data_IF_512997235216
#
_entry.id   IF_512997235216
#
_cell.length_a   1.000
_cell.length_b   1.000
_cell.length_c   1.000
_cell.angle_alpha   90.00
_cell.angle_beta   90.00
_cell.angle_gamma   90.00
#
_symmetry.space_group_name_H-M   'P 1'
#
loop_
_entity.id
_entity.type
_entity.pdbx_description
1 polymer ?
#
# COMPACT_ATOMS: atom_id res chain seq x y z
N UNK A 1 19.27 -14.54 -12.72
CA UNK A 1 18.55 -13.92 -12.28
C UNK A 1 18.27 -12.40 -13.18
N UNK A 2 17.19 -11.74 -13.39
CA UNK A 2 16.76 -11.02 -14.35
C UNK A 2 16.62 -9.77 -13.48
N UNK A 3 17.52 -8.13 -14.21
CA UNK A 3 16.87 -7.21 -13.54
C UNK A 3 15.75 -6.62 -12.84
N UNK A 4 14.82 -7.38 -13.02
CA UNK A 4 13.41 -7.27 -12.63
C UNK A 4 13.26 -6.76 -11.40
N UNK A 5 14.33 -7.76 -9.94
CA UNK A 5 13.82 -8.00 -8.91
C UNK A 5 14.19 -6.56 -7.88
N UNK A 6 14.70 -5.41 -8.64
CA UNK A 6 15.40 -4.28 -7.85
C UNK A 6 14.03 -3.01 -7.82
N UNK A 7 12.85 -3.33 -8.50
CA UNK A 7 11.54 -2.49 -8.73
C UNK A 7 10.50 -2.76 -7.33
N UNK A 8 10.83 -4.75 -6.64
CA UNK A 8 9.63 -5.08 -6.27
C UNK A 8 10.14 -5.50 -4.69
N UNK A 9 9.02 -5.03 -4.09
CA UNK A 9 9.33 -5.11 -2.51
C UNK A 9 9.52 -6.85 -2.05
N UNK A 10 10.41 -6.82 -0.82
CA UNK A 10 10.15 -8.24 -0.65
C UNK A 10 8.87 -8.17 0.72
N UNK A 11 8.72 -9.58 0.58
CA UNK A 11 7.47 -9.75 1.64
C UNK A 11 8.32 -9.54 2.89
N UNK A 12 7.19 -9.49 3.90
CA UNK A 12 7.81 -9.37 5.08
C UNK A 12 6.54 -8.16 5.95
N UNK A 13 6.86 -7.69 7.16
CA UNK A 13 6.06 -6.44 7.55
C UNK A 13 6.70 -4.99 7.40
N UNK A 14 5.36 -4.28 6.98
CA UNK A 14 5.88 -3.05 7.23
C UNK A 14 4.90 -1.65 6.84
N UNK A 15 5.33 -0.22 7.30
CA UNK A 15 4.75 1.06 7.45
C UNK A 15 4.31 1.24 5.97
N UNK A 16 3.46 1.57 5.38
CA UNK A 16 3.22 1.74 4.31
C UNK A 16 2.69 3.73 4.41
N UNK A 17 3.14 4.45 4.29
CA UNK A 17 3.50 5.80 4.26
C UNK A 17 3.45 6.56 3.28
N UNK A 18 2.51 7.68 3.22
CA UNK A 18 1.82 8.68 2.05
C UNK A 18 3.24 9.39 1.73
N UNK A 19 3.60 9.57 0.73
CA UNK A 19 4.96 10.31 0.64
C UNK A 19 4.77 12.03 1.10
N UNK A 20 2.94 12.71 1.08
CA UNK A 20 2.96 13.73 1.35
C UNK A 20 2.68 13.75 2.77
N UNK A 21 3.01 14.84 3.52
CA UNK A 21 2.63 15.26 4.97
C UNK A 21 1.53 15.84 4.81
N UNK A 22 1.02 15.36 6.53
CA UNK A 22 -0.71 16.42 6.63
C UNK A 22 0.56 17.81 6.51
N UNK A 23 -0.82 19.00 6.83
CA UNK A 23 -0.46 20.29 7.08
C UNK A 23 0.35 20.55 8.34
N UNK A 24 -0.06 19.48 9.22
CA UNK A 24 0.73 19.89 10.11
C UNK A 24 1.73 19.44 10.62
N UNK A 25 2.64 19.01 9.26
CA UNK A 25 3.92 18.15 8.95
C UNK A 25 4.11 16.74 9.38
N UNK A 26 3.37 15.97 10.25
CA UNK A 26 3.12 14.31 10.40
C UNK A 26 3.20 13.87 9.28
N UNK A 27 3.96 12.57 9.06
CA UNK A 27 3.39 11.65 8.18
C UNK A 27 2.46 10.99 7.97
N UNK A 28 2.05 10.38 7.45
CA UNK A 28 0.58 9.82 7.63
C UNK A 28 0.49 8.07 6.81
N UNK A 29 0.08 7.02 7.70
CA UNK A 29 0.32 5.44 7.60
C UNK A 29 -0.98 5.29 7.37
N UNK A 30 -0.79 4.18 6.28
CA UNK A 30 -2.17 3.31 6.54
C UNK A 30 -2.47 2.82 7.52
N UNK A 31 -3.71 2.66 7.86
CA UNK A 31 -4.27 2.40 9.03
C UNK A 31 -5.66 1.04 9.20
N UNK A 32 -5.58 -0.12 9.34
CA UNK A 32 -6.44 -0.97 9.56
C UNK A 32 -7.64 -0.59 10.54
N UNK A 33 -8.53 -0.26 10.43
CA UNK A 33 -9.93 0.07 10.76
C UNK A 33 -10.85 -0.96 11.25
N UNK A 34 -10.43 -2.21 10.91
CA UNK A 34 -11.53 -3.14 11.35
C UNK A 34 -11.95 -4.15 10.08
N UNK A 35 -12.96 -5.25 10.21
CA UNK A 35 -13.29 -5.90 8.78
C UNK A 35 -14.26 -5.14 7.91
N UNK A 36 -14.22 -5.09 7.17
CA UNK A 36 -15.25 -4.50 6.27
C UNK A 36 -15.03 -3.01 6.09
N UNK A 37 -14.26 -2.33 6.99
CA UNK A 37 -14.22 -1.00 6.79
C UNK A 37 -13.10 -0.63 6.01
N UNK A 38 -12.70 0.63 5.44
CA UNK A 38 -12.11 1.24 4.54
C UNK A 38 -10.56 1.43 5.37
N UNK A 39 -9.80 1.49 4.54
CA UNK A 39 -8.46 1.83 5.29
C UNK A 39 -7.97 3.06 4.95
N UNK A 40 -7.90 4.12 6.61
CA UNK A 40 -7.68 5.40 5.88
C UNK A 40 -6.65 5.52 6.73
N UNK A 41 -5.55 7.04 5.94
CA UNK A 41 -4.48 7.35 6.98
C UNK A 41 -4.45 8.29 7.98
N UNK A 42 -3.49 7.73 9.35
CA UNK A 42 -3.10 8.36 10.09
C UNK A 42 -1.88 8.87 10.70
N UNK A 43 -1.74 9.86 11.77
CA UNK A 43 0.28 10.38 12.27
C UNK A 43 0.87 8.74 12.34
N UNK A 44 1.54 8.62 11.52
CA UNK A 44 2.82 7.77 11.53
C UNK A 44 2.75 7.24 13.12
N UNK A 45 2.42 6.26 13.65
CA UNK A 45 3.01 6.17 15.08
C UNK A 45 3.74 4.44 15.19
N UNK A 46 2.96 2.99 14.71
CA UNK A 46 3.16 1.91 14.98
C UNK A 46 2.53 1.18 13.84
N UNK A 47 1.33 1.48 13.26
CA UNK A 47 1.01 0.80 11.82
C UNK A 47 1.32 -0.25 10.59
N UNK A 48 1.41 -1.32 11.06
CA UNK A 48 1.97 -2.29 10.03
C UNK A 48 0.92 -3.17 9.53
N UNK A 49 1.50 -3.63 8.18
CA UNK A 49 0.96 -4.28 6.89
C UNK A 49 2.06 -5.43 6.88
N UNK A 50 1.67 -6.92 6.72
CA UNK A 50 2.62 -8.01 6.26
C UNK A 50 2.15 -7.68 4.39
N UNK A 51 2.68 -7.71 3.81
CA UNK A 51 2.70 -7.72 2.57
C UNK A 51 3.43 -9.44 2.27
N UNK A 52 2.60 -10.14 1.56
CA UNK A 52 2.59 -11.48 0.98
C UNK A 52 3.13 -11.82 -0.53
N UNK A 53 3.96 -12.66 -0.96
CA UNK A 53 4.38 -12.58 -2.40
C UNK A 53 3.24 -13.32 -2.72
N UNK A 54 2.11 -13.53 -3.94
CA UNK A 54 1.46 -14.38 -4.49
C UNK A 54 1.87 -14.91 -5.64
N UNK A 55 1.99 -14.49 -7.10
CA UNK A 55 2.15 -15.35 -7.98
C UNK A 55 2.92 -13.86 -8.71
N UNK A 56 3.92 -14.10 -9.75
CA UNK A 56 4.65 -13.87 -10.95
C UNK A 56 3.45 -13.21 -11.89
N UNK A 57 3.14 -12.22 -12.33
CA UNK A 57 2.18 -11.96 -13.33
C UNK A 57 3.81 -11.36 -14.71
N UNK A 58 4.52 -12.41 -15.48
CA UNK A 58 5.20 -12.64 -16.43
C UNK A 58 4.43 -11.54 -17.64
N UNK A 59 3.37 -11.27 -17.75
CA UNK A 59 3.11 -10.59 -19.34
C UNK A 59 3.47 -9.04 -18.79
N UNK A 60 3.41 -8.84 -17.27
CA UNK A 60 3.86 -7.12 -16.20
C UNK A 60 4.94 -7.23 -15.53
N UNK A 61 5.87 -8.68 -16.24
CA UNK A 61 7.26 -8.66 -14.97
C UNK A 61 7.17 -7.97 -13.69
N UNK A 62 5.65 -8.25 -12.77
CA UNK A 62 5.87 -7.95 -11.42
C UNK A 62 5.67 -9.13 -10.62
N UNK A 63 5.60 -9.48 -9.39
CA UNK A 63 5.34 -10.23 -8.58
C UNK A 63 3.56 -9.29 -7.87
N UNK A 64 2.94 -10.27 -7.78
CA UNK A 64 1.67 -9.49 -7.17
C UNK A 64 1.51 -9.92 -6.04
N UNK A 65 1.00 -8.83 -5.11
CA UNK A 65 1.09 -9.36 -3.30
C UNK A 65 0.12 -9.23 -2.91
N UNK A 66 -0.28 -9.96 -1.84
CA UNK A 66 -0.76 -9.65 -0.94
C UNK A 66 -0.85 -8.09 0.17
N UNK A 67 -1.31 -7.99 0.77
CA UNK A 67 -1.35 -6.32 1.80
C UNK A 67 -2.60 -6.85 2.95
N UNK A 68 -1.74 -7.70 3.93
CA UNK A 68 -2.48 -7.62 5.32
C UNK A 68 -2.45 -7.30 6.72
N UNK A 69 -3.56 -6.64 7.22
CA UNK A 69 -3.18 -6.46 8.61
C UNK A 69 -2.56 -7.01 9.39
N UNK A 70 -1.18 -7.11 10.02
CA UNK A 70 -0.76 -7.58 10.88
C UNK A 70 -0.93 -8.10 12.10
N UNK A 71 -2.04 -7.65 12.76
CA UNK A 71 -2.99 -7.93 13.93
C UNK A 71 -3.73 -9.07 13.68
N UNK A 72 -4.06 -9.20 11.96
CA UNK A 72 -5.20 -10.44 11.61
C UNK A 72 -4.95 -10.75 10.46
N UNK A 73 -4.12 -11.57 9.74
CA UNK A 73 -3.61 -12.23 8.62
C UNK A 73 -4.67 -12.97 8.12
N UNK A 74 -5.99 -13.30 8.63
CA UNK A 74 -7.31 -13.96 7.98
C UNK A 74 -7.55 -12.94 6.96
N UNK A 75 -7.67 -11.72 7.26
CA UNK A 75 -7.79 -10.39 6.18
C UNK A 75 -6.89 -9.95 5.38
N UNK A 76 -7.33 -9.49 3.86
CA UNK A 76 -6.78 -9.18 3.55
C UNK A 76 -7.11 -7.65 2.74
N UNK A 77 -6.43 -6.49 2.11
CA UNK A 77 -6.79 -5.74 1.55
C UNK A 77 -7.76 -5.63 0.07
N UNK A 78 -8.47 -4.95 0.22
CA UNK A 78 -9.50 -5.31 -0.94
C UNK A 78 -9.92 -3.88 -2.08
N UNK A 79 -10.29 -4.13 -2.85
CA UNK A 79 -10.41 -3.05 -3.95
C UNK A 79 -11.57 -2.86 -4.06
N UNK A 80 -12.38 -1.42 -3.65
CA UNK A 80 -13.98 -1.58 -3.72
C UNK A 80 -13.55 0.00 -4.02
N UNK A 81 -14.75 1.02 -3.77
CA UNK A 81 -14.75 2.52 -4.46
C UNK A 81 -13.97 2.76 -3.45
N UNK A 82 -13.74 2.22 -2.27
CA UNK A 82 -12.40 3.33 -1.52
C UNK A 82 -11.60 1.57 -0.92
N UNK A 83 -10.12 1.52 -1.06
CA UNK A 83 -9.64 0.31 0.10
C UNK A 83 -9.98 0.08 1.08
N UNK A 84 -10.30 -1.10 1.03
CA UNK A 84 -10.88 -1.70 2.74
C UNK A 84 -10.22 -2.96 2.61
N UNK A 85 -10.58 -3.40 3.93
CA UNK A 85 -10.09 -4.78 4.42
C UNK A 85 -11.61 -5.85 4.42
N UNK A 86 -11.36 -7.49 3.95
CA UNK A 86 -12.12 -8.11 3.96
C UNK A 86 -11.50 -9.49 4.68
N UNK A 87 -12.39 -10.58 4.30
CA UNK A 87 -11.92 -11.99 4.64
C UNK A 87 -10.78 -12.47 3.24
N UNK A 88 -9.73 -13.30 3.62
CA UNK A 88 -8.97 -13.45 2.54
C UNK A 88 -9.73 -14.21 1.36
N UNK A 89 -9.18 -13.49 0.06
CA UNK A 89 -10.04 -13.64 -1.46
C UNK A 89 -9.49 -13.72 -1.97
N UNK A 90 -7.88 -13.91 -2.06
CA UNK A 90 -6.55 -13.67 -3.35
C UNK A 90 -6.70 -12.00 -3.58
N UNK A 91 -7.35 -11.00 -2.86
CA UNK A 91 -6.84 -9.69 -3.01
C UNK A 91 -5.28 -9.38 -3.75
N UNK A 92 -4.68 -8.87 -4.36
CA UNK A 92 -3.76 -9.05 -4.62
C UNK A 92 -3.48 -7.08 -6.09
N UNK A 93 -1.84 -6.87 -5.53
CA UNK A 93 -1.36 -5.62 -5.93
C UNK A 93 -0.39 -5.29 -6.74
N UNK A 94 -0.27 -5.03 -7.27
CA UNK A 94 1.57 -4.61 -7.92
C UNK A 94 2.12 -3.52 -7.21
N UNK A 95 3.17 -3.70 -6.34
CA UNK A 95 4.40 -2.59 -5.36
C UNK A 95 5.00 -2.28 -6.17
N UNK A 96 5.74 -1.58 -6.97
CA UNK A 96 6.47 -1.24 -7.52
C UNK A 96 7.31 -0.32 -7.30
N UNK A 97 8.52 0.00 -7.18
CA UNK A 97 9.23 1.15 -7.07
C UNK A 97 9.83 2.05 -8.18
N UNK A 98 9.67 3.57 -8.30
CA UNK A 98 9.76 4.34 -9.23
C UNK A 98 9.89 5.74 -8.79
N UNK A 99 11.20 5.77 -9.24
CA UNK A 99 12.09 7.44 -9.29
C UNK A 99 12.21 7.44 -7.79
N UNK A 100 11.69 8.03 -6.70
CA UNK A 100 11.86 8.72 -5.37
C UNK A 100 10.36 7.87 -4.50
N UNK A 101 9.66 7.19 -5.16
CA UNK A 101 8.60 6.31 -3.98
C UNK A 101 7.94 4.73 -4.59
N UNK A 102 7.03 4.28 -3.98
CA UNK A 102 6.24 3.26 -4.44
C UNK A 102 4.96 3.59 -4.75
N UNK A 103 4.71 2.89 -5.54
CA UNK A 103 3.11 2.50 -5.87
C UNK A 103 2.60 1.39 -5.77
N UNK A 104 1.28 1.74 -5.20
CA UNK A 104 0.67 0.58 -5.18
C UNK A 104 -0.59 0.47 -5.95
N UNK A 105 -0.75 -0.54 -7.05
CA UNK A 105 -1.98 -0.35 -7.80
C UNK A 105 -2.67 -1.74 -8.18
N UNK A 106 -3.78 -1.72 -8.73
CA UNK A 106 -4.32 -3.17 -8.70
C UNK A 106 -3.57 -4.26 -9.69
N UNK A 107 -3.81 -5.09 -10.13
CA UNK A 107 -3.13 -6.53 -10.99
C UNK A 107 -3.03 -5.73 -12.11
N UNK A 108 -3.48 -5.37 -12.49
CA UNK A 108 -3.88 -4.44 -14.56
C UNK A 108 -2.92 -3.40 -13.85
N UNK A 109 -2.51 -2.91 -13.47
CA UNK A 109 -1.58 -1.86 -12.88
C UNK A 109 -2.06 -0.42 -13.23
N UNK A 110 -3.81 -0.28 -13.68
CA UNK A 110 -4.24 1.10 -14.04
C UNK A 110 -4.96 1.84 -12.76
N UNK A 111 -4.62 1.31 -12.02
CA UNK A 111 -5.61 1.88 -11.03
C UNK A 111 -4.68 2.15 -9.61
N UNK A 112 -4.00 3.16 -9.24
CA UNK A 112 -3.53 3.61 -8.22
C UNK A 112 -4.24 4.00 -6.83
N UNK A 113 -3.15 3.10 -5.54
CA UNK A 113 -4.03 3.38 -4.48
C UNK A 113 -3.46 5.24 -3.95
N UNK A 114 -4.27 5.94 -3.62
CA UNK A 114 -4.32 7.76 -2.93
C UNK A 114 -4.53 7.97 -2.35
N UNK A 115 -5.13 9.50 -1.73
CA UNK A 115 -5.42 9.65 -0.74
C UNK A 115 -5.87 11.24 -1.71
N UNK A 116 -7.45 11.47 -1.41
CA UNK A 116 -7.70 12.64 -1.73
C UNK A 116 -7.15 14.04 -1.09
N UNK A 117 -7.00 13.78 0.01
CA UNK A 117 -6.59 15.33 1.32
C UNK A 117 -5.70 14.24 1.71
N UNK A 118 -4.18 15.02 1.81
CA UNK A 118 -3.05 14.28 2.67
C UNK A 118 -4.00 15.13 4.55
N UNK A 119 -4.78 14.51 5.32
CA UNK A 119 -4.97 14.26 6.48
C UNK A 119 -5.24 13.27 7.38
N UNK A 120 -5.20 13.17 8.76
CA UNK A 120 -5.53 12.19 9.40
C UNK A 120 -7.32 11.78 9.32
N UNK A 121 -7.35 10.48 8.38
CA UNK A 121 -8.39 9.62 8.68
C UNK A 121 -9.40 10.14 7.35
N UNK A 122 -8.30 10.21 6.44
CA UNK A 122 -8.49 10.53 5.11
C UNK A 122 -8.43 8.80 4.50
N UNK A 123 -9.58 8.78 4.13
CA UNK A 123 -9.64 7.37 2.97
C UNK A 123 -8.69 7.14 1.93
N UNK A 124 -8.11 5.90 1.52
CA UNK A 124 -7.21 5.27 0.93
C UNK A 124 -7.97 4.92 -0.52
N UNK A 125 -8.01 5.68 -1.58
CA UNK A 125 -9.19 5.28 -2.75
C UNK A 125 -8.39 5.28 -3.63
N UNK A 126 -9.06 4.34 -4.99
CA UNK A 126 -8.69 3.90 -5.93
C UNK A 126 -8.47 5.10 -7.11
N UNK A 127 -7.33 5.52 -8.15
CA UNK A 127 -7.60 6.69 -9.03
C UNK A 127 -6.78 6.02 -10.14
N UNK A 128 -7.85 5.50 -11.49
CA UNK A 128 -7.02 5.69 -12.52
C UNK A 128 -6.26 6.20 -12.99
N UNK A 129 -5.17 6.08 -13.83
CA UNK A 129 -4.10 6.73 -14.40
C UNK A 129 -3.32 7.97 -13.81
N UNK A 130 -3.07 7.82 -11.96
CA UNK A 130 -2.68 9.16 -11.39
C UNK A 130 -1.15 8.71 -11.01
N UNK A 131 -0.51 9.84 -11.70
CA UNK A 131 0.90 9.45 -11.28
C UNK A 131 1.59 10.87 -10.06
N UNK A 132 0.50 11.49 -9.48
CA UNK A 132 1.12 12.37 -8.51
C UNK A 132 1.49 12.37 -7.29
N UNK A 133 1.85 13.01 -6.40
CA UNK A 133 2.83 12.86 -5.27
C UNK A 133 1.63 11.49 -4.13
N UNK A 134 0.25 12.65 -3.75
CA UNK A 134 -0.36 11.89 -3.34
C UNK A 134 -0.47 10.37 -3.41
N UNK A 135 -0.38 9.86 -4.42
CA UNK A 135 -0.30 8.60 -5.12
C UNK A 135 0.60 7.58 -4.76
N UNK A 136 1.82 8.44 -4.30
CA UNK A 136 3.08 7.97 -4.02
C UNK A 136 3.61 7.55 -2.54
N UNK A 137 3.82 6.20 -2.20
CA UNK A 137 4.34 5.84 -0.74
C UNK A 137 5.82 5.78 -0.40
N UNK A 138 5.75 5.72 0.57
CA UNK A 138 6.77 5.25 1.46
C UNK A 138 7.25 4.17 2.14
N UNK A 139 7.92 3.15 1.84
CA UNK A 139 7.38 1.80 2.73
C UNK A 139 8.76 1.17 3.55
N UNK A 140 8.33 1.12 4.66
CA UNK A 140 9.37 0.92 5.71
C UNK A 140 9.40 -0.22 6.56
N UNK A 141 10.31 -0.97 6.34
CA UNK A 141 10.04 -1.93 6.91
C UNK A 141 9.69 -2.13 8.81
N UNK A 142 9.41 -2.98 8.85
CA UNK A 142 9.07 -2.93 10.27
C UNK A 142 10.02 -3.05 11.23
N UNK A 143 10.19 -2.26 12.53
CA UNK A 143 11.96 -2.16 13.06
C UNK A 143 13.10 -1.55 12.37
N UNK A 144 12.09 -0.35 11.36
CA UNK A 144 13.55 0.52 10.71
C UNK A 144 12.51 1.94 11.59
N UNK A 145 13.46 2.75 12.03
CA UNK A 145 13.45 4.27 11.66
C UNK A 145 13.19 4.82 10.47
N UNK A 146 12.27 5.89 10.14
CA UNK A 146 11.92 6.99 9.16
C UNK A 146 12.72 7.73 9.54
N UNK A 147 13.80 7.77 8.72
CA UNK A 147 15.23 9.07 8.62
C UNK A 147 14.34 10.56 8.30
#
# INVERSE_FOLDING_TARGET
MSSDSKFQIPAGDYAIVNRVNASDGKRLALTFNGDGKNVTVTPFDSSSWTIENYKCDEVRATILQHVKPKSNTKLEVSLGPAVNVRPAGNYVFGITQDGSGWSIKDGDKKTSWSIHVAASGSEVVPLSESTGEKQRWVIVKAGTSLA
#
